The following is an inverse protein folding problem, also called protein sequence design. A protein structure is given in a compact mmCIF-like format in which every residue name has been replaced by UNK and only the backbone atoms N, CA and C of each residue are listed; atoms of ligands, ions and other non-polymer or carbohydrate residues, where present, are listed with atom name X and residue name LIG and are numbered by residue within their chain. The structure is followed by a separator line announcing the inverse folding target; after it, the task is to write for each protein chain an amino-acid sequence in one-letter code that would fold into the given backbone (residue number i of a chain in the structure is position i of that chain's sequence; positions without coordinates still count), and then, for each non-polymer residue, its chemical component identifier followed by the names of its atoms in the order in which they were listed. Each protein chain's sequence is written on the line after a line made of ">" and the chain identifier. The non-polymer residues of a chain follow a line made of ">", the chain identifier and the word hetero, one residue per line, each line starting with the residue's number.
data_IF_321707121333
#
_entry.id   IF_321707121333
#
_cell.length_a   1.000
_cell.length_b   1.000
_cell.length_c   1.000
_cell.angle_alpha   90.00
_cell.angle_beta   90.00
_cell.angle_gamma   90.00
#
_symmetry.space_group_name_H-M   'P 1'
#
loop_
_entity.id
_entity.type
_entity.pdbx_description
1 polymer ?
#
# COMPACT_ATOMS: atom_id res chain seq x y z
N UNK A 1 40.53 31.25 7.59
CA UNK A 1 39.57 31.44 6.88
C UNK A 1 38.97 29.44 6.76
N UNK A 2 38.45 29.79 7.82
CA UNK A 2 37.93 27.99 8.01
C UNK A 2 37.15 27.57 7.03
N UNK A 3 37.35 26.19 6.59
CA UNK A 3 36.91 25.27 5.92
C UNK A 3 35.69 25.08 6.22
N UNK A 4 34.52 25.41 6.19
CA UNK A 4 33.32 24.72 6.92
C UNK A 4 33.19 23.36 7.26
N UNK A 5 32.54 22.51 8.12
CA UNK A 5 32.31 21.54 7.68
C UNK A 5 31.18 21.04 7.19
N UNK A 6 30.82 20.42 6.34
CA UNK A 6 29.94 20.21 5.88
C UNK A 6 29.13 18.67 6.63
N UNK A 7 27.79 18.50 6.73
CA UNK A 7 27.20 17.50 7.39
C UNK A 7 27.14 16.78 6.70
N UNK A 8 27.23 15.23 7.35
CA UNK A 8 26.94 14.06 6.44
C UNK A 8 25.77 14.50 5.17
N UNK A 9 24.81 14.62 6.01
CA UNK A 9 23.34 15.29 4.92
C UNK A 9 23.55 15.86 3.84
N UNK A 10 24.60 16.85 4.00
CA UNK A 10 24.92 17.87 2.86
C UNK A 10 25.68 17.62 1.68
N UNK A 11 26.60 16.48 2.35
CA UNK A 11 27.55 15.63 1.19
C UNK A 11 26.92 14.57 0.90
N UNK A 12 25.30 13.84 1.15
CA UNK A 12 24.85 13.20 0.59
C UNK A 12 23.60 13.67 -0.15
N UNK A 13 23.34 14.89 -0.07
CA UNK A 13 22.59 16.00 -0.97
C UNK A 13 23.59 16.31 -2.33
N UNK A 14 24.53 16.86 -2.08
CA UNK A 14 25.49 16.92 -2.86
C UNK A 14 26.18 15.64 -4.09
N UNK A 15 26.31 14.96 -3.42
CA UNK A 15 26.51 13.99 -4.47
C UNK A 15 25.72 13.22 -4.88
N UNK A 16 24.23 13.28 -4.39
CA UNK A 16 23.10 12.53 -5.09
C UNK A 16 22.14 14.35 -5.97
N UNK A 17 22.77 15.28 -6.02
CA UNK A 17 22.72 15.79 -6.77
C UNK A 17 23.33 15.90 -8.24
N UNK A 18 24.74 15.18 -8.13
CA UNK A 18 25.25 14.77 -9.52
C UNK A 18 25.11 13.79 -9.91
N UNK A 19 23.99 13.07 -9.52
CA UNK A 19 23.61 11.50 -10.10
C UNK A 19 22.65 12.06 -11.39
N UNK A 20 23.11 11.43 -12.63
CA UNK A 20 22.35 11.44 -13.71
C UNK A 20 21.18 10.80 -13.68
N UNK A 21 19.85 11.04 -13.32
CA UNK A 21 18.55 9.97 -13.69
C UNK A 21 18.31 9.71 -14.75
N UNK A 22 18.28 8.59 -15.29
CA UNK A 22 17.57 8.62 -16.52
C UNK A 22 15.95 9.32 -16.56
N UNK A 23 16.34 10.00 -18.29
CA UNK A 23 14.79 10.60 -18.38
C UNK A 23 13.43 9.81 -18.40
N UNK A 24 13.46 8.44 -18.41
CA UNK A 24 12.89 7.47 -18.79
C UNK A 24 12.51 7.46 -16.77
N UNK A 25 12.86 7.63 -15.91
CA UNK A 25 13.10 7.39 -14.67
C UNK A 25 12.17 8.73 -14.04
N UNK A 26 12.58 9.81 -14.81
CA UNK A 26 11.96 11.37 -14.28
C UNK A 26 10.66 11.28 -14.53
N UNK A 27 10.15 10.84 -16.03
CA UNK A 27 9.09 11.01 -16.35
C UNK A 27 8.20 10.38 -15.68
N UNK A 28 8.45 8.84 -15.27
CA UNK A 28 7.70 7.88 -14.44
C UNK A 28 7.36 7.96 -12.96
N UNK A 29 8.58 9.30 -12.23
CA UNK A 29 8.36 9.65 -11.23
C UNK A 29 7.47 10.81 -10.93
N UNK A 30 7.40 11.63 -12.53
CA UNK A 30 6.71 12.28 -11.97
C UNK A 30 5.19 12.57 -12.76
N UNK A 31 4.84 11.42 -13.60
CA UNK A 31 3.44 10.90 -13.90
C UNK A 31 2.73 10.23 -13.11
N UNK A 32 1.79 10.90 -13.31
CA UNK A 32 0.30 10.62 -12.49
C UNK A 32 0.03 8.87 -12.45
N UNK A 33 0.00 8.77 -10.82
CA UNK A 33 0.07 6.94 -10.63
C UNK A 33 -1.23 6.49 -11.49
N UNK A 34 -0.66 5.19 -11.82
CA UNK A 34 -1.75 4.41 -12.33
C UNK A 34 -1.65 3.02 -11.72
N UNK A 35 -2.67 2.12 -11.99
CA UNK A 35 -2.85 1.06 -11.76
C UNK A 35 -1.57 0.22 -11.99
N UNK A 36 -1.15 -0.83 -11.32
CA UNK A 36 -0.01 -1.65 -11.63
C UNK A 36 -0.11 -2.87 -12.92
N UNK A 37 0.98 -2.71 -13.80
CA UNK A 37 0.82 -3.62 -15.09
C UNK A 37 2.24 -4.56 -14.94
N UNK A 38 2.07 -5.75 -15.85
CA UNK A 38 3.09 -6.56 -15.90
C UNK A 38 4.80 -5.68 -16.39
N UNK A 39 5.79 -6.00 -15.78
CA UNK A 39 6.86 -5.51 -16.75
C UNK A 39 7.13 -3.79 -16.25
N UNK A 40 6.62 -3.63 -15.09
CA UNK A 40 6.77 -2.46 -13.90
C UNK A 40 7.55 -2.64 -13.10
N UNK A 41 8.85 -1.48 -13.27
CA UNK A 41 9.31 -1.70 -11.63
C UNK A 41 8.47 -0.79 -10.36
N UNK A 42 8.32 -1.15 -9.43
CA UNK A 42 7.91 -0.29 -8.73
C UNK A 42 8.30 -0.41 -7.22
N UNK A 43 8.48 0.50 -6.47
CA UNK A 43 8.81 0.95 -5.02
C UNK A 43 7.81 0.17 -4.64
N UNK A 44 7.99 -0.65 -3.60
CA UNK A 44 7.15 -1.58 -2.54
C UNK A 44 7.08 -0.67 -1.14
N UNK A 45 6.40 -0.21 -0.21
CA UNK A 45 6.32 0.22 0.87
C UNK A 45 5.35 0.11 2.25
N UNK A 46 5.66 -1.26 2.96
CA UNK A 46 5.18 -0.91 4.09
C UNK A 46 5.77 -0.74 5.29
N UNK A 47 4.94 0.15 6.18
CA UNK A 47 5.68 0.74 7.08
C UNK A 47 6.79 1.13 7.08
N UNK A 48 8.21 0.62 7.50
CA UNK A 48 9.63 0.45 7.30
C UNK A 48 10.35 -0.03 6.10
N UNK A 49 9.20 -1.45 5.87
CA UNK A 49 10.11 -1.60 4.75
C UNK A 49 9.70 -1.54 3.84
N UNK A 50 11.06 -1.46 3.01
CA UNK A 50 10.94 -0.61 1.17
C UNK A 50 11.87 -2.13 0.88
N UNK A 51 11.43 -2.51 -0.34
CA UNK A 51 12.05 -3.06 -1.49
C UNK A 51 11.61 -2.89 -2.97
N UNK A 52 12.65 -3.03 -4.11
CA UNK A 52 12.49 -3.01 -5.57
C UNK A 52 11.47 -4.20 -5.64
N UNK A 53 10.91 -4.04 -6.74
CA UNK A 53 9.94 -5.16 -7.05
C UNK A 53 9.34 -4.85 -8.63
N UNK A 54 9.90 -6.22 -9.32
CA UNK A 54 9.40 -6.37 -10.57
C UNK A 54 7.85 -6.74 -10.29
N UNK A 55 6.50 -6.43 -11.37
CA UNK A 55 5.47 -7.07 -11.89
C UNK A 55 5.42 -8.02 -13.01
N UNK A 56 5.19 -9.26 -12.25
CA UNK A 56 4.99 -9.73 -14.07
C UNK A 56 3.50 -10.50 -13.58
N UNK A 57 2.61 -10.25 -12.94
CA UNK A 57 0.91 -10.17 -13.45
C UNK A 57 0.35 -9.47 -12.43
N UNK A 58 -0.83 -9.69 -12.56
CA UNK A 58 -2.01 -8.15 -11.42
C UNK A 58 -3.17 -9.17 -11.77
N UNK A 59 -3.63 -9.47 -10.61
CA UNK A 59 -4.83 -9.65 -9.99
C UNK A 59 -5.69 -8.72 -9.53
N UNK A 60 -6.88 -8.74 -9.20
CA UNK A 60 -8.03 -7.64 -8.77
C UNK A 60 -7.45 -7.15 -7.40
N UNK A 61 -7.12 -7.54 -6.47
CA UNK A 61 -5.78 -6.16 -5.70
C UNK A 61 -4.55 -6.79 -4.56
N UNK A 62 -4.13 -8.11 -5.88
CA UNK A 62 -2.56 -8.14 -5.37
C UNK A 62 -1.57 -8.62 -7.16
N UNK A 63 -0.49 -8.21 -7.06
CA UNK A 63 0.50 -8.16 -8.12
C UNK A 63 1.23 -9.71 -7.46
N UNK A 64 1.91 -10.49 -8.84
CA UNK A 64 2.95 -11.23 -8.51
C UNK A 64 3.85 -10.47 -9.01
N UNK A 65 5.34 -10.58 -7.86
CA UNK A 65 6.16 -9.62 -7.70
C UNK A 65 7.79 -10.70 -7.19
N UNK A 66 8.26 -9.96 -7.80
CA UNK A 66 9.84 -10.67 -7.89
C UNK A 66 10.43 -9.32 -7.44
N UNK A 67 11.40 -9.59 -6.13
CA UNK A 67 12.49 -8.90 -5.52
C UNK A 67 13.62 -8.21 -6.83
N UNK A 68 13.89 -7.24 -6.96
CA UNK A 68 14.86 -6.49 -7.91
C UNK A 68 15.73 -6.29 -6.46
N UNK A 69 17.38 -6.60 -6.85
CA UNK A 69 18.21 -5.40 -6.90
C UNK A 69 19.34 -5.47 -7.81
N UNK A 70 20.02 -4.18 -7.43
CA UNK A 70 21.30 -3.80 -7.89
C UNK A 70 22.43 -4.11 -7.70
N UNK A 71 22.33 -4.88 -6.54
CA UNK A 71 23.67 -5.91 -6.37
C UNK A 71 24.17 -6.45 -7.01
N UNK A 72 24.86 -6.90 -7.04
CA UNK A 72 25.90 -8.14 -7.54
C UNK A 72 25.70 -9.47 -7.08
N UNK A 73 25.24 -9.83 -5.81
CA UNK A 73 24.81 -10.99 -5.69
C UNK A 73 23.77 -11.97 -6.33
N UNK A 74 24.04 -13.49 -6.29
CA UNK A 74 23.04 -13.79 -6.94
C UNK A 74 23.15 -15.22 -6.71
N UNK A 75 22.09 -16.24 -7.38
CA UNK A 75 22.03 -17.34 -7.18
C UNK A 75 21.46 -17.99 -8.47
N UNK A 76 21.88 -19.06 -8.41
CA UNK A 76 20.92 -20.21 -9.47
C UNK A 76 19.23 -19.71 -10.23
N UNK A 77 18.35 -19.44 -9.08
CA UNK A 77 17.24 -18.77 -9.91
C UNK A 77 17.35 -17.54 -9.78
N UNK A 78 18.05 -16.52 -10.13
CA UNK A 78 18.54 -15.47 -9.75
C UNK A 78 18.79 -15.00 -11.12
N UNK A 79 17.37 -14.51 -12.08
CA UNK A 79 18.01 -13.86 -13.59
C UNK A 79 18.77 -12.70 -13.49
N UNK A 80 19.87 -12.37 -14.14
CA UNK A 80 20.70 -11.01 -14.26
C UNK A 80 20.10 -10.72 -15.58
N UNK A 81 19.84 -9.68 -15.22
CA UNK A 81 19.57 -8.54 -16.74
C UNK A 81 20.28 -7.34 -16.94
N UNK A 82 21.35 -7.02 -18.32
CA UNK A 82 21.80 -6.01 -18.19
C UNK A 82 21.13 -4.68 -18.45
N UNK A 83 21.84 -3.48 -18.15
CA UNK A 83 21.67 -2.31 -18.09
C UNK A 83 20.08 -1.88 -19.09
N UNK A 84 20.45 -2.26 -20.11
CA UNK A 84 19.83 -1.90 -21.31
C UNK A 84 18.09 -2.47 -20.89
N UNK A 85 17.81 -3.72 -20.12
CA UNK A 85 16.58 -4.45 -20.30
C UNK A 85 15.67 -3.55 -19.16
N UNK A 86 16.06 -2.51 -18.74
CA UNK A 86 14.99 -1.92 -18.12
C UNK A 86 15.83 -0.21 -18.13
N UNK A 87 14.44 0.50 -18.02
CA UNK A 87 14.36 2.65 -18.05
C UNK A 87 15.66 2.75 -16.93
N UNK A 88 15.80 1.96 -15.68
CA UNK A 88 16.85 2.10 -14.74
C UNK A 88 18.27 2.30 -15.62
N UNK A 89 18.65 2.25 -16.53
CA UNK A 89 20.20 1.92 -17.43
C UNK A 89 21.18 1.07 -16.13
N UNK A 90 20.75 -0.07 -15.76
CA UNK A 90 21.53 -0.34 -14.78
C UNK A 90 21.24 -1.84 -14.68
N UNK A 91 22.67 -2.64 -14.05
CA UNK A 91 22.20 -4.35 -14.04
C UNK A 91 21.19 -4.52 -13.05
N UNK A 92 20.45 -5.58 -13.47
CA UNK A 92 19.48 -5.44 -12.50
C UNK A 92 19.41 -7.48 -12.58
N UNK A 93 19.26 -7.62 -10.92
CA UNK A 93 19.22 -9.16 -10.21
C UNK A 93 17.97 -9.29 -9.89
N UNK A 94 17.03 -10.09 -10.74
CA UNK A 94 15.61 -10.16 -10.05
C UNK A 94 15.42 -11.96 -9.91
N UNK A 95 15.28 -11.69 -8.22
CA UNK A 95 15.74 -12.93 -7.47
C UNK A 95 14.21 -13.81 -7.57
N UNK A 96 13.85 -14.04 -8.75
CA UNK A 96 12.93 -14.93 -9.14
C UNK A 96 12.49 -16.23 -8.61
N UNK A 97 13.28 -16.72 -7.54
CA UNK A 97 12.95 -17.97 -6.71
C UNK A 97 12.22 -17.47 -5.34
N UNK A 98 12.46 -16.26 -5.40
CA UNK A 98 11.23 -15.66 -4.71
C UNK A 98 9.77 -14.88 -4.71
N UNK A 99 9.59 -14.73 -6.19
CA UNK A 99 8.59 -14.47 -6.51
C UNK A 99 7.07 -14.68 -5.68
N UNK A 100 6.48 -14.02 -5.24
CA UNK A 100 5.23 -14.10 -4.89
C UNK A 100 3.99 -13.16 -4.64
N UNK A 101 2.74 -13.08 -4.36
CA UNK A 101 1.72 -12.12 -4.65
C UNK A 101 2.18 -10.57 -3.18
N UNK A 102 1.83 -9.81 -3.61
CA UNK A 102 2.03 -8.77 -2.81
C UNK A 102 0.55 -8.01 -2.93
N UNK A 103 -0.27 -7.34 -1.77
CA UNK A 103 -1.34 -6.70 -1.90
C UNK A 103 -0.96 -5.25 -2.72
N UNK A 104 -1.88 -4.60 -3.35
CA UNK A 104 -1.36 -3.46 -3.83
C UNK A 104 -1.38 -1.96 -3.17
N UNK A 105 -1.95 -2.22 -1.76
CA UNK A 105 -1.65 -1.48 -0.75
C UNK A 105 -0.44 -0.97 -0.61
N UNK A 106 1.15 -2.10 -0.61
CA UNK A 106 2.10 -1.25 -0.41
C UNK A 106 2.85 -1.33 -1.73
N UNK A 107 2.50 -1.19 -2.76
CA UNK A 107 3.07 -0.01 -4.05
C UNK A 107 2.60 1.32 -3.69
N UNK A 108 4.05 2.00 -3.88
CA UNK A 108 4.31 3.58 -2.81
C UNK A 108 4.16 3.78 -5.11
N UNK A 109 5.52 3.72 -5.81
CA UNK A 109 5.24 4.46 -7.11
C UNK A 109 6.22 3.40 -7.90
N UNK A 110 5.54 3.64 -8.64
CA UNK A 110 6.50 3.14 -10.30
C UNK A 110 7.53 4.06 -10.38
N UNK A 111 8.93 3.17 -10.61
CA UNK A 111 10.46 3.57 -10.46
C UNK A 111 10.73 3.75 -11.81
N UNK A 112 10.60 2.48 -13.02
CA UNK A 112 10.99 1.70 -14.06
C UNK A 112 10.23 1.11 -14.64
N UNK A 113 10.64 0.22 -16.03
CA UNK A 113 9.75 -0.15 -16.56
C UNK A 113 10.91 -1.40 -17.36
N UNK A 114 10.38 -2.99 -17.84
CA UNK A 114 11.61 -3.45 -18.17
C UNK A 114 11.35 -3.00 -19.29
N UNK A 115 12.18 -3.31 -20.46
CA UNK A 115 12.19 -3.19 -22.24
C UNK A 115 12.44 -4.14 -22.53
N UNK A 116 12.34 -5.45 -21.70
CA UNK A 116 12.46 -6.36 -22.72
C UNK A 116 11.09 -7.45 -21.82
N UNK A 117 10.30 -8.23 -22.83
CA UNK A 117 9.37 -9.01 -22.20
C UNK A 117 9.58 -10.29 -21.14
N UNK A 118 8.79 -10.09 -19.87
CA UNK A 118 8.68 -11.36 -19.12
C UNK A 118 7.69 -12.66 -19.60
N UNK A 119 7.90 -13.26 -19.26
CA UNK A 119 7.02 -14.49 -18.91
C UNK A 119 5.86 -13.98 -18.01
N UNK A 120 4.56 -13.46 -18.41
CA UNK A 120 3.38 -13.36 -17.14
C UNK A 120 3.00 -14.85 -16.91
N UNK A 121 3.46 -15.08 -15.46
CA UNK A 121 3.33 -16.28 -14.71
C UNK A 121 2.90 -15.80 -13.64
N UNK A 122 1.68 -16.72 -12.86
CA UNK A 122 1.41 -16.63 -11.30
C UNK A 122 2.76 -17.54 -10.64
N UNK A 123 2.90 -18.54 -11.15
CA UNK A 123 3.16 -19.43 -10.71
C UNK A 123 5.50 -18.76 -10.56
N UNK A 124 5.37 -19.42 -9.00
CA UNK A 124 7.23 -19.17 -8.85
C UNK A 124 7.87 -19.75 -10.22
N UNK A 125 7.42 -20.83 -10.50
CA UNK A 125 8.45 -21.54 -11.76
C UNK A 125 8.97 -20.60 -12.50
N UNK A 126 10.62 -21.29 -12.69
CA UNK A 126 11.73 -20.19 -13.40
C UNK A 126 10.94 -20.63 -15.20
N UNK A 127 10.72 -19.63 -15.41
CA UNK A 127 11.22 -19.44 -17.23
C UNK A 127 12.10 -20.42 -18.09
N UNK A 128 11.71 -21.35 -18.59
CA UNK A 128 12.45 -22.08 -19.39
C UNK A 128 13.15 -21.70 -20.44
N UNK A 129 13.05 -20.36 -20.98
CA UNK A 129 14.06 -19.22 -21.43
C UNK A 129 14.17 -18.14 -21.24
N UNK A 130 15.64 -17.53 -20.70
CA UNK A 130 16.04 -16.31 -20.53
C UNK A 130 15.69 -15.23 -21.30
N UNK A 131 15.03 -13.86 -21.14
CA UNK A 131 15.03 -13.20 -22.15
C UNK A 131 16.37 -12.61 -22.91
N UNK A 132 16.05 -12.19 -24.14
CA UNK A 132 17.62 -11.54 -24.60
C UNK A 132 18.56 -11.08 -24.04
N UNK A 133 19.61 -11.26 -23.73
CA UNK A 133 20.73 -10.81 -23.41
C UNK A 133 20.80 -10.77 -21.65
N UNK A 134 19.85 -11.52 -21.22
CA UNK A 134 19.75 -11.93 -19.87
C UNK A 134 20.57 -13.90 -19.41
N UNK A 135 20.76 -13.66 -18.22
CA UNK A 135 21.40 -14.98 -17.95
C UNK A 135 20.75 -15.41 -16.76
N UNK A 136 20.73 -16.63 -16.42
CA UNK A 136 20.46 -17.45 -14.84
C UNK A 136 22.10 -17.03 -14.12
N UNK A 137 22.22 -16.35 -12.75
CA UNK A 137 22.96 -17.05 -11.66
C UNK A 137 23.32 -18.16 -11.56
N UNK A 138 24.99 -18.49 -11.11
CA UNK A 138 25.11 -19.63 -10.89
C UNK A 138 24.88 -20.34 -9.31
N UNK A 139 24.93 -21.73 -9.01
CA UNK A 139 25.20 -22.30 -8.14
C UNK A 139 26.53 -21.60 -7.29
N UNK A 140 26.53 -20.74 -6.52
CA UNK A 140 28.23 -20.68 -5.77
C UNK A 140 28.58 -21.91 -5.42
N UNK A 141 30.04 -22.13 -6.04
CA UNK A 141 30.70 -22.79 -5.94
C UNK A 141 31.25 -23.28 -4.19
N UNK A 142 30.35 -22.65 -3.19
CA UNK A 142 30.55 -23.02 -1.88
C UNK A 142 29.13 -21.97 -1.63
N UNK A 143 28.74 -22.50 -0.10
CA UNK A 143 27.94 -21.65 0.29
C UNK A 143 28.65 -20.45 0.16
N UNK A 144 28.00 -19.11 -0.52
CA UNK A 144 28.68 -17.60 -0.26
C UNK A 144 27.40 -17.35 0.93
N UNK A 145 28.29 -17.34 1.89
CA UNK A 145 27.63 -16.57 2.58
C UNK A 145 26.98 -15.49 2.60
N UNK A 146 27.81 -14.52 1.96
CA UNK A 146 26.93 -13.06 1.68
C UNK A 146 25.77 -13.34 -0.04
N UNK A 147 25.87 -14.39 -0.36
CA UNK A 147 24.24 -14.35 -0.99
C UNK A 147 23.41 -15.08 -0.63
N UNK A 148 23.78 -16.13 0.29
CA UNK A 148 22.80 -16.51 1.09
C UNK A 148 22.28 -15.77 2.03
N UNK A 149 22.65 -14.71 2.73
CA UNK A 149 22.28 -13.78 3.64
C UNK A 149 21.51 -12.68 2.90
N UNK A 150 21.89 -12.18 2.22
CA UNK A 150 21.68 -10.82 1.02
C UNK A 150 19.99 -11.50 0.41
N UNK A 151 19.70 -12.84 0.01
CA UNK A 151 18.77 -13.83 -0.22
C UNK A 151 17.45 -13.70 1.04
N UNK A 152 18.26 -13.97 2.66
CA UNK A 152 17.51 -14.24 3.45
C UNK A 152 16.59 -12.48 3.91
N UNK A 153 17.66 -11.75 3.95
CA UNK A 153 16.83 -10.17 3.69
C UNK A 153 15.92 -9.85 3.29
N UNK A 154 16.18 -10.41 1.76
CA UNK A 154 14.98 -10.08 0.32
C UNK A 154 13.97 -10.72 0.67
N UNK A 155 13.79 -12.03 1.49
CA UNK A 155 13.14 -13.52 1.33
C UNK A 155 11.98 -12.37 2.85
N UNK A 156 12.52 -12.15 3.85
CA UNK A 156 12.51 -11.35 5.05
C UNK A 156 11.08 -10.09 4.76
N UNK A 157 12.07 -9.51 3.71
CA UNK A 157 11.49 -8.25 3.43
C UNK A 157 9.83 -8.65 2.63
N UNK A 158 10.03 -9.41 1.62
CA UNK A 158 9.32 -9.80 0.57
C UNK A 158 8.12 -10.19 1.60
N UNK A 159 8.18 -11.11 2.68
CA UNK A 159 7.25 -11.90 3.45
C UNK A 159 6.81 -11.01 4.25
N UNK A 160 7.60 -9.87 4.72
CA UNK A 160 6.52 -8.42 5.18
C UNK A 160 5.63 -7.70 4.39
N UNK A 161 5.70 -7.42 3.36
CA UNK A 161 5.38 -6.93 2.12
C UNK A 161 3.87 -7.95 1.85
N UNK A 162 4.20 -8.67 1.87
CA UNK A 162 2.89 -9.88 1.06
C UNK A 162 2.15 -10.15 2.46
N UNK A 163 2.40 -10.01 3.57
CA UNK A 163 1.42 -10.32 4.81
C UNK A 163 1.10 -8.59 4.93
N UNK A 164 1.38 -7.57 4.31
CA UNK A 164 0.64 -6.82 4.78
C UNK A 164 -0.80 -6.31 4.26
N UNK A 165 -1.05 -5.71 5.49
CA UNK A 165 -3.07 -5.79 5.88
C UNK A 165 -3.25 -4.56 6.26
N UNK A 166 -3.96 -3.56 6.02
CA UNK A 166 -4.27 -2.07 6.67
C UNK A 166 -5.63 -2.42 7.00
N UNK A 167 -6.52 -3.30 7.03
CA UNK A 167 -8.13 -3.38 7.35
C UNK A 167 -8.22 -4.01 7.92
N UNK A 168 -9.36 -3.34 9.45
CA UNK A 168 -9.74 -4.31 10.39
C UNK A 168 -10.68 -5.33 9.59
N UNK A 169 -10.63 -6.68 10.51
CA UNK A 169 -11.50 -7.58 10.25
C UNK A 169 -13.37 -7.11 10.47
N UNK A 170 -13.19 -6.42 11.35
CA UNK A 170 -14.40 -6.07 11.57
C UNK A 170 -14.92 -6.58 11.95
N UNK A 171 -15.42 -6.29 13.99
CA UNK A 171 -16.36 -7.59 14.24
C UNK A 171 -17.79 -7.42 14.31
N UNK A 172 -18.03 -6.38 13.66
CA UNK A 172 -20.01 -6.24 14.08
C UNK A 172 -20.42 -5.77 14.78
N UNK A 173 -19.60 -5.83 16.64
CA UNK A 173 -19.76 -5.99 17.80
C UNK A 173 -20.04 -4.76 18.34
N UNK A 174 -20.68 -3.45 17.41
CA UNK A 174 -20.66 -2.29 18.25
C UNK A 174 -21.98 -2.18 18.84
N UNK A 175 -23.44 -2.69 18.44
CA UNK A 175 -24.52 -2.61 19.28
C UNK A 175 -24.14 -3.47 20.61
N UNK A 176 -23.59 -4.24 19.94
CA UNK A 176 -23.54 -5.26 21.67
C UNK A 176 -22.64 -4.56 22.87
N UNK A 177 -21.11 -3.82 22.27
CA UNK A 177 -20.87 -2.97 22.97
C UNK A 177 -21.53 -1.53 23.69
N UNK A 178 -22.41 -1.13 22.71
CA UNK A 178 -23.76 -0.19 23.06
C UNK A 178 -24.68 -0.36 24.10
N UNK A 179 -25.04 -1.51 24.14
CA UNK A 179 -25.72 -2.39 24.92
C UNK A 179 -25.26 -2.47 26.48
N UNK A 180 -24.28 -3.06 26.41
CA UNK A 180 -23.23 -3.78 27.92
C UNK A 180 -23.00 -2.35 28.01
N UNK A 181 -22.87 -0.95 27.72
CA UNK A 181 -22.31 0.51 28.66
C UNK A 181 -23.43 1.43 28.64
N UNK A 182 -24.75 0.48 28.57
CA UNK A 182 -26.13 1.26 28.91
C UNK A 182 -26.13 2.38 27.73
N UNK A 183 -25.60 2.39 26.67
CA UNK A 183 -25.98 3.38 25.75
C UNK A 183 -26.89 3.53 24.88
N UNK A 184 -28.41 4.60 25.32
CA UNK A 184 -29.64 4.43 24.58
C UNK A 184 -29.53 5.12 23.25
N UNK A 185 -30.56 4.72 22.53
CA UNK A 185 -30.43 5.40 20.77
C UNK A 185 -30.17 7.29 21.16
N UNK A 186 -30.70 7.94 21.96
CA UNK A 186 -30.77 9.14 22.31
C UNK A 186 -29.51 9.79 23.01
N UNK A 187 -28.93 9.09 23.55
CA UNK A 187 -27.71 9.31 24.27
C UNK A 187 -26.60 9.50 23.24
N UNK A 188 -26.75 8.42 22.62
CA UNK A 188 -25.90 8.70 21.57
C UNK A 188 -25.74 9.10 19.88
N UNK A 189 -27.11 9.82 19.79
CA UNK A 189 -27.73 10.74 18.99
C UNK A 189 -27.01 12.39 19.47
N UNK A 190 -27.27 12.69 21.37
CA UNK A 190 -26.47 13.88 21.25
C UNK A 190 -25.15 13.66 21.58
N UNK A 191 -24.76 12.77 21.97
CA UNK A 191 -22.67 12.68 21.96
C UNK A 191 -22.13 12.86 20.21
N UNK A 192 -23.12 12.46 19.48
CA UNK A 192 -21.92 12.10 18.26
C UNK A 192 -23.64 13.57 17.38
N UNK A 193 -24.16 14.16 17.88
CA UNK A 193 -24.93 14.76 17.47
C UNK A 193 -25.45 14.46 15.90
N UNK A 194 -25.92 13.39 15.81
CA UNK A 194 -26.65 12.92 15.17
C UNK A 194 -28.19 12.95 15.26
N UNK A 195 -29.10 13.57 13.62
CA UNK A 195 -30.63 13.63 14.10
C UNK A 195 -30.77 11.90 14.60
N UNK A 196 -31.82 11.81 15.05
CA UNK A 196 -32.70 10.27 15.47
C UNK A 196 -33.06 9.44 14.29
N UNK A 197 -32.93 9.77 13.01
CA UNK A 197 -32.89 8.99 11.74
C UNK A 197 -31.79 8.01 11.62
N UNK A 198 -30.70 8.96 11.82
CA UNK A 198 -29.53 8.70 11.74
C UNK A 198 -28.62 7.71 12.66
N UNK A 199 -29.05 8.31 14.42
CA UNK A 199 -28.75 7.66 15.11
C UNK A 199 -29.33 6.20 15.44
N UNK A 200 -30.44 5.99 15.25
CA UNK A 200 -30.92 4.33 15.35
C UNK A 200 -30.27 3.41 14.69
N UNK A 201 -30.00 3.44 12.80
CA UNK A 201 -29.24 2.90 12.35
C UNK A 201 -27.98 2.66 12.82
N UNK A 202 -27.26 3.57 13.25
CA UNK A 202 -25.70 3.37 14.05
C UNK A 202 -25.89 2.67 15.30
N UNK A 203 -26.67 2.89 16.21
CA UNK A 203 -26.75 1.85 17.10
C UNK A 203 -27.39 0.57 17.11
N UNK A 204 -28.03 0.17 15.82
CA UNK A 204 -28.37 -1.05 14.93
C UNK A 204 -26.64 -2.10 14.98
N UNK A 205 -25.84 -0.95 14.38
CA UNK A 205 -24.84 -1.73 13.85
C UNK A 205 -25.16 -1.74 11.99
N UNK A 206 -25.96 -0.96 11.52
CA UNK A 206 -26.29 -1.02 10.59
C UNK A 206 -25.55 0.00 9.72
N UNK A 207 -24.35 0.92 10.35
CA UNK A 207 -23.51 1.75 9.40
C UNK A 207 -22.65 1.60 10.46
N UNK A 208 -21.43 1.54 9.91
CA UNK A 208 -20.12 1.83 10.81
C UNK A 208 -19.79 3.28 11.76
N UNK A 209 -19.20 3.43 12.48
CA UNK A 209 -18.76 4.95 12.82
C UNK A 209 -17.71 5.21 12.07
N UNK A 210 -17.61 6.62 11.56
CA UNK A 210 -16.49 7.23 11.17
C UNK A 210 -15.72 7.70 12.06
N UNK A 211 -14.19 7.87 11.81
CA UNK A 211 -13.30 8.07 12.89
C UNK A 211 -13.36 9.48 13.71
N UNK A 212 -13.68 10.25 13.10
CA UNK A 212 -14.16 11.74 14.36
C UNK A 212 -15.74 10.81 15.39
N UNK A 213 -16.51 10.19 14.60
CA UNK A 213 -17.29 9.78 15.50
C UNK A 213 -16.93 8.79 16.65
N UNK A 214 -16.01 8.12 16.39
CA UNK A 214 -15.45 6.86 17.64
C UNK A 214 -14.86 7.60 18.21
N UNK A 215 -13.66 8.54 18.03
CA UNK A 215 -13.03 9.54 18.93
C UNK A 215 -13.98 9.83 19.79
N UNK A 216 -15.43 10.72 19.36
CA UNK A 216 -16.06 11.38 20.09
C UNK A 216 -17.03 10.17 20.95
N UNK A 217 -17.66 9.32 20.84
CA UNK A 217 -17.88 7.77 21.55
C UNK A 217 -16.68 7.39 22.68
N UNK A 218 -15.24 6.96 22.11
CA UNK A 218 -14.64 6.41 22.92
C UNK A 218 -13.96 7.31 24.70
N UNK A 219 -13.96 8.81 24.36
CA UNK A 219 -14.22 9.69 25.27
C UNK A 219 -15.72 9.30 25.91
N UNK A 220 -16.59 9.24 25.62
CA UNK A 220 -17.63 9.37 26.36
C UNK A 220 -17.75 7.91 27.10
N UNK A 221 -17.51 6.33 26.41
CA UNK A 221 -17.57 5.34 27.25
C UNK A 221 -16.12 5.19 27.96
N UNK A 222 -15.14 6.12 27.71
CA UNK A 222 -14.10 5.93 28.51
C UNK A 222 -13.21 4.52 27.70
N UNK A 223 -12.94 4.81 26.48
CA UNK A 223 -12.75 3.46 25.54
C UNK A 223 -11.36 4.12 24.64
N UNK A 224 -10.79 3.21 24.23
CA UNK A 224 -9.62 3.23 23.47
C UNK A 224 -10.32 3.17 22.03
N UNK A 225 -9.91 4.59 20.91
CA UNK A 225 -10.84 4.27 19.74
C UNK A 225 -10.20 3.17 18.85
N UNK A 226 -9.11 2.12 18.80
CA UNK A 226 -8.96 1.07 18.24
C UNK A 226 -10.15 0.75 18.87
N UNK A 227 -10.69 0.06 19.87
CA UNK A 227 -11.55 -0.64 20.39
C UNK A 227 -13.16 -0.46 19.69
N UNK A 228 -13.45 0.69 19.79
CA UNK A 228 -14.31 1.79 19.29
C UNK A 228 -14.70 1.44 18.17
N UNK A 229 -13.42 1.22 16.95
CA UNK A 229 -13.51 1.22 15.47
C UNK A 229 -13.07 -0.04 15.02
N UNK A 230 -12.77 -1.33 15.94
CA UNK A 230 -12.55 -2.53 15.78
C UNK A 230 -14.09 -2.97 16.13
N UNK A 231 -15.27 -2.63 16.79
CA UNK A 231 -16.54 -2.50 16.86
C UNK A 231 -17.28 -2.85 16.13
N UNK A 232 -16.52 -1.66 14.59
CA UNK A 232 -17.76 -1.31 13.74
C UNK A 232 -17.68 -3.31 12.67
N UNK A 233 -18.56 -3.21 11.54
CA UNK A 233 -19.22 -4.10 10.89
C UNK A 233 -17.66 -3.62 9.50
N UNK A 234 -17.28 -5.10 8.99
CA UNK A 234 -16.32 -5.31 8.27
C UNK A 234 -16.19 -4.51 7.04
N UNK A 235 -14.95 -4.17 6.51
CA UNK A 235 -15.76 -2.95 5.38
C UNK A 235 -15.67 -3.76 4.20
N UNK A 236 -16.47 -3.16 3.11
CA UNK A 236 -17.07 -3.50 1.93
C UNK A 236 -15.82 -3.98 1.10
N UNK A 237 -15.20 -4.98 0.29
CA UNK A 237 -14.00 -5.47 -0.09
C UNK A 237 -13.66 -4.36 -1.41
N UNK A 238 -15.03 -4.01 -2.44
CA UNK A 238 -15.02 -2.80 -3.23
C UNK A 238 -13.85 -1.70 -2.57
N UNK A 239 -14.59 -1.59 -1.85
CA UNK A 239 -14.18 0.05 -1.05
C UNK A 239 -12.17 -0.72 -0.42
N UNK A 240 -12.53 -1.26 0.13
CA UNK A 240 -11.14 -2.12 0.73
C UNK A 240 -10.15 -1.70 -0.92
N UNK A 241 -10.57 -2.65 -2.02
CA UNK A 241 -9.97 -2.56 -3.23
C UNK A 241 -9.60 -0.83 -4.14
N UNK A 242 -10.96 -0.38 -3.84
CA UNK A 242 -10.56 0.85 -4.02
C UNK A 242 -9.70 1.98 -3.46
N UNK A 243 -9.35 2.06 -2.39
CA UNK A 243 -8.11 2.50 -1.39
C UNK A 243 -6.70 1.72 -1.63
N UNK A 244 -6.76 0.50 -2.04
CA UNK A 244 -5.36 -0.14 -2.36
C UNK A 244 -5.15 0.47 -3.47
N UNK A 245 -5.54 0.67 -4.60
CA UNK A 245 -5.26 1.38 -5.64
C UNK A 245 -4.04 2.50 -5.43
N UNK A 246 -3.01 2.40 -6.52
CA UNK A 246 -1.79 3.07 -6.07
C UNK A 246 -1.91 4.85 -6.04
N UNK A 247 -3.24 4.81 -7.37
CA UNK A 247 -3.37 6.86 -7.72
C UNK A 247 -4.42 6.97 -6.25
N UNK A 248 -4.78 6.01 -5.07
CA UNK A 248 -5.23 6.72 -3.91
C UNK A 248 -3.91 7.13 -2.98
N UNK A 249 -3.14 6.42 -2.95
CA UNK A 249 -2.03 6.78 -2.26
C UNK A 249 -1.59 8.25 -1.76
N UNK A 250 -1.58 9.31 -2.98
CA UNK A 250 -1.07 10.55 -2.53
C UNK A 250 -2.36 11.33 -1.87
N UNK A 251 -3.51 10.78 -2.66
CA UNK A 251 -4.92 11.42 -1.83
C UNK A 251 -4.89 10.93 -0.29
N UNK A 252 -4.33 9.89 -0.08
CA UNK A 252 -4.27 9.17 1.17
C UNK A 252 -2.98 9.62 2.07
N UNK A 253 -2.26 10.11 2.06
CA UNK A 253 -1.07 10.67 2.52
C UNK A 253 -1.06 12.16 2.51
N UNK A 254 -2.18 12.86 1.52
CA UNK A 254 -2.66 14.20 1.99
C UNK A 254 -3.59 14.44 3.41
N UNK A 255 -4.77 13.66 3.43
CA UNK A 255 -5.81 13.12 4.26
C UNK A 255 -4.84 13.12 5.67
N UNK A 256 -3.63 11.81 5.45
CA UNK A 256 -3.33 11.69 6.88
C UNK A 256 -2.28 12.91 7.30
N UNK A 257 -1.71 14.02 6.48
CA UNK A 257 -0.91 15.13 6.92
C UNK A 257 -2.03 15.98 7.15
N UNK A 258 -3.05 16.14 6.63
CA UNK A 258 -4.03 17.39 7.17
C UNK A 258 -4.46 16.96 8.61
N UNK A 259 -4.54 15.52 8.78
CA UNK A 259 -5.10 15.21 10.32
C UNK A 259 -4.12 14.66 11.12
N UNK A 260 -2.81 14.91 10.74
CA UNK A 260 -1.58 14.55 11.60
C UNK A 260 -1.57 13.32 12.51
N UNK A 261 -2.37 12.18 11.19
CA UNK A 261 -2.28 10.65 11.34
C UNK A 261 -1.23 10.20 10.33
N UNK A 262 -1.00 8.81 11.01
CA UNK A 262 0.05 7.81 9.31
C UNK A 262 -1.37 7.24 8.54
N UNK A 263 -0.48 6.97 7.48
CA UNK A 263 -1.41 6.46 6.59
C UNK A 263 -2.31 5.56 6.68
N UNK A 264 -2.09 4.46 7.59
CA UNK A 264 -3.07 3.48 8.13
C UNK A 264 -3.89 4.19 8.70
N UNK A 265 -4.48 4.98 9.39
CA UNK A 265 -5.19 5.76 10.34
C UNK A 265 -6.43 6.32 9.28
N UNK A 266 -5.32 7.23 7.89
CA UNK A 266 -6.07 7.76 7.07
C UNK A 266 -6.94 7.06 6.34
N UNK A 267 -6.12 5.78 5.67
CA UNK A 267 -6.95 4.67 5.15
C UNK A 267 -8.59 4.25 6.19
N UNK A 268 -8.03 4.06 7.37
CA UNK A 268 -9.61 3.47 8.17
C UNK A 268 -10.64 5.07 8.28
N UNK A 269 -10.13 6.12 8.01
CA UNK A 269 -10.46 7.36 8.20
C UNK A 269 -11.83 7.43 6.74
N UNK A 270 -10.96 6.88 5.38
CA UNK A 270 -11.34 7.20 4.16
C UNK A 270 -12.30 6.32 3.96
N UNK A 271 -12.17 4.97 4.71
CA UNK A 271 -12.62 3.95 4.40
C UNK A 271 -14.29 3.54 5.20
N UNK A 272 -14.48 4.31 6.04
CA UNK A 272 -15.70 4.41 6.71
C UNK A 272 -16.23 5.68 6.35
N UNK A 273 -15.62 6.47 6.16
CA UNK A 273 -16.30 8.13 5.22
C UNK A 273 -16.93 7.53 4.21
N UNK A 274 -16.41 6.85 3.31
CA UNK A 274 -16.67 6.57 1.70
C UNK A 274 -18.19 5.62 1.80
N UNK A 275 -18.71 4.49 3.11
CA UNK A 275 -19.20 4.08 3.25
C UNK A 275 -20.37 4.56 3.75
N UNK A 276 -20.04 5.77 5.17
CA UNK A 276 -20.85 6.66 5.48
C UNK A 276 -21.60 7.41 4.53
N UNK A 277 -21.09 7.72 3.25
CA UNK A 277 -21.26 8.65 1.72
C UNK A 277 -22.41 7.66 1.39
N UNK A 278 -22.07 6.69 1.10
CA UNK A 278 -22.67 5.32 0.50
C UNK A 278 -23.93 5.18 0.88
N UNK A 279 -24.05 5.68 2.31
CA UNK A 279 -25.40 4.96 3.02
C UNK A 279 -26.21 5.72 3.28
N UNK A 280 -25.95 7.02 2.50
CA UNK A 280 -27.01 8.41 2.44
C UNK A 280 -27.77 8.37 1.55
N UNK A 281 -27.50 7.46 0.28
CA UNK A 281 -28.31 7.20 -0.84
C UNK A 281 -29.65 6.08 -0.51
N UNK A 282 -30.64 6.65 -2.03
CA UNK A 282 -31.83 5.60 -2.08
C UNK A 282 -31.64 4.29 -2.44
N UNK A 283 -30.90 4.28 -3.86
CA UNK A 283 -30.16 2.96 -4.37
C UNK A 283 -29.31 2.39 -3.83
N UNK A 284 -29.26 1.28 -3.13
CA UNK A 284 -28.35 1.02 -2.38
C UNK A 284 -27.80 -0.49 -3.50
N UNK A 285 -28.71 -0.79 -4.56
CA UNK A 285 -28.28 -2.26 -5.33
C UNK A 285 -27.24 -2.08 -5.87
N UNK A 286 -26.98 -0.86 -6.52
CA UNK A 286 -25.38 -0.29 -7.53
C UNK A 286 -24.60 0.95 -6.81
N UNK A 287 -23.74 0.44 -5.97
CA UNK A 287 -22.96 1.24 -5.63
C UNK A 287 -21.31 1.41 -6.33
N UNK A 288 -21.68 2.91 -6.92
CA UNK A 288 -20.50 3.08 -7.58
C UNK A 288 -19.03 3.35 -6.68
N UNK A 289 -18.53 2.86 -6.03
CA UNK A 289 -17.25 2.97 -4.75
C UNK A 289 -16.48 3.86 -5.32
N UNK A 290 -15.94 3.49 -6.64
CA UNK A 290 -14.78 4.67 -7.39
C UNK A 290 -15.66 5.93 -7.47
N UNK A 291 -17.20 6.48 -7.81
CA UNK A 291 -17.06 7.71 -7.64
C UNK A 291 -17.06 8.15 -6.28
N UNK A 292 -17.29 7.08 -5.35
CA UNK A 292 -17.87 7.39 -3.93
C UNK A 292 -16.53 7.57 -3.02
N UNK A 293 -15.15 7.39 -3.50
CA UNK A 293 -14.22 7.70 -3.37
C UNK A 293 -13.72 8.78 -3.72
N UNK A 294 -13.86 9.20 -4.82
CA UNK A 294 -13.78 10.41 -5.52
C UNK A 294 -14.41 11.50 -4.81
N UNK A 295 -15.38 11.53 -4.44
CA UNK A 295 -16.40 12.64 -3.92
C UNK A 295 -16.06 12.64 -2.69
N UNK A 296 -15.35 11.51 -1.56
CA UNK A 296 -14.81 11.99 -0.48
C UNK A 296 -14.15 12.73 -0.39
N UNK A 297 -12.50 12.34 -1.41
CA UNK A 297 -11.57 13.43 -1.53
C UNK A 297 -11.64 14.20 -1.87
N UNK A 298 -12.50 14.70 -3.09
CA UNK A 298 -13.08 15.97 -3.21
C UNK A 298 -13.72 16.97 -1.83
N UNK A 299 -14.02 16.30 -1.28
CA UNK A 299 -14.90 16.94 -0.39
C UNK A 299 -13.88 17.37 1.37
N UNK A 300 -13.02 16.26 1.05
CA UNK A 300 -12.03 16.17 2.17
C UNK A 300 -10.94 17.04 1.90
N UNK A 301 -10.19 17.08 0.62
CA UNK A 301 -8.95 17.59 0.30
C UNK A 301 -8.96 19.25 -0.93
N UNK A 302 -10.68 19.04 -1.60
CA UNK A 302 -10.35 20.18 -2.43
C UNK A 302 -10.02 19.89 -4.11
N UNK A 303 -9.71 18.23 -3.92
CA UNK A 303 -9.30 17.62 -5.51
C UNK A 303 -9.97 16.66 -5.95
#
# INVERSE_FOLDING_TARGET
>A
MNAAHSSAYERLVAAAAGLKVPDAVREVATAPPRDPEPGQIWRAVWERTIQLLVITAVDDDTVHAIPVSLERYADASTLLLPAEASTLEQPLALWWGLKQPVPWCVLDRQVSQLTVPLAASLHPDLPHTAPPGARWGSAPPSPAVADAEYRGVLTDTLARLSAARWMPEGSGALPQLLQQRGVTVAQLGAQLQLPPAQALPLWRGQYPLTADQAEKLAVFLGLGMDEVLAANPALPPAVVSELNRPLRRSQLRALAARHLEDEHRARLRAAYGIVTLAARQEDRTHINWAARTDGYFELRLGQ
#
